data_IF_860599003983
#
_entry.id   IF_860599003983
#
_cell.length_a   1.000
_cell.length_b   1.000
_cell.length_c   1.000
_cell.angle_alpha   90.00
_cell.angle_beta   90.00
_cell.angle_gamma   90.00
#
_symmetry.space_group_name_H-M   'P 1'
#
loop_
_entity.id
_entity.type
_entity.pdbx_description
1 polymer ?
#
# COMPACT_ATOMS: atom_id res chain seq x y z
N UNK A 1 23.17 14.07 -6.28
CA UNK A 1 24.17 13.91 -5.50
C UNK A 1 23.62 14.17 -4.09
N UNK A 2 23.88 13.14 -3.21
CA UNK A 2 23.54 12.86 -1.92
C UNK A 2 24.30 13.85 -0.92
N UNK A 3 23.78 15.14 -0.94
CA UNK A 3 24.18 15.54 0.44
C UNK A 3 24.20 15.44 1.80
N UNK A 4 25.05 14.65 2.06
CA UNK A 4 24.82 14.09 3.62
C UNK A 4 25.03 15.72 4.62
N UNK A 5 25.36 16.21 4.21
CA UNK A 5 25.59 17.53 4.99
C UNK A 5 24.13 18.60 5.66
N UNK A 6 22.83 18.22 5.18
CA UNK A 6 22.14 19.31 4.53
C UNK A 6 22.09 20.01 4.02
N UNK A 7 21.10 20.77 3.66
CA UNK A 7 20.74 22.22 3.06
C UNK A 7 21.06 23.37 4.67
N UNK A 8 22.12 23.86 4.48
CA UNK A 8 21.98 25.08 5.46
C UNK A 8 21.01 25.83 5.15
N UNK A 9 19.58 25.69 5.81
CA UNK A 9 18.48 26.49 5.83
C UNK A 9 18.06 27.65 6.29
N UNK A 10 18.62 28.59 6.61
CA UNK A 10 18.38 29.84 7.03
C UNK A 10 18.64 30.22 8.55
N UNK A 11 18.40 31.20 8.94
CA UNK A 11 19.07 31.95 9.99
C UNK A 11 18.06 31.41 11.32
N UNK A 12 17.11 30.89 11.14
CA UNK A 12 16.06 30.41 12.10
C UNK A 12 15.83 29.24 12.51
N UNK A 13 16.45 28.79 12.99
CA UNK A 13 15.94 27.54 14.17
C UNK A 13 17.37 26.56 14.02
N UNK A 14 18.09 26.79 15.01
CA UNK A 14 19.53 25.59 15.34
C UNK A 14 20.06 26.50 16.90
N UNK A 15 20.23 25.55 17.37
CA UNK A 15 20.53 25.62 18.67
C UNK A 15 22.41 25.78 18.37
N UNK A 16 22.84 26.77 19.41
CA UNK A 16 23.77 27.52 19.00
C UNK A 16 25.41 27.03 18.95
N UNK A 17 25.34 25.42 18.89
CA UNK A 17 26.32 24.53 18.37
C UNK A 17 26.33 23.99 16.63
N UNK A 18 25.34 24.71 15.70
CA UNK A 18 25.27 24.68 14.65
C UNK A 18 24.30 23.37 14.23
N UNK A 19 24.10 22.30 14.98
CA UNK A 19 23.95 20.70 15.07
C UNK A 19 22.55 20.61 14.93
N UNK A 20 21.63 20.39 14.37
CA UNK A 20 20.33 19.97 14.08
C UNK A 20 20.36 18.59 14.26
N UNK A 21 19.08 18.12 15.45
CA UNK A 21 18.99 17.24 15.71
C UNK A 21 18.73 16.31 14.41
N UNK A 22 17.58 16.66 13.45
CA UNK A 22 17.54 15.88 12.42
C UNK A 22 18.76 15.83 11.68
N UNK A 23 19.81 16.35 11.56
CA UNK A 23 20.86 15.92 10.98
C UNK A 23 21.94 14.84 11.98
N UNK A 24 21.72 15.10 13.03
CA UNK A 24 22.40 14.06 13.99
C UNK A 24 21.45 12.38 13.79
N UNK A 25 20.54 12.07 14.21
CA UNK A 25 19.52 11.28 13.59
C UNK A 25 19.89 10.70 12.11
N UNK A 26 19.88 11.73 11.38
CA UNK A 26 20.21 11.44 9.40
C UNK A 26 21.53 10.51 9.80
N UNK A 27 22.57 11.19 10.08
CA UNK A 27 24.21 10.46 10.18
C UNK A 27 24.21 9.40 10.64
N UNK A 28 23.82 9.55 12.36
CA UNK A 28 23.50 8.46 13.04
C UNK A 28 22.95 7.20 12.57
N UNK A 29 21.77 7.07 12.00
CA UNK A 29 20.97 6.55 11.35
C UNK A 29 21.76 5.81 10.10
N UNK A 30 22.09 6.37 9.17
CA UNK A 30 22.78 6.28 8.74
C UNK A 30 24.02 5.64 8.96
N UNK A 31 24.87 5.60 9.78
CA UNK A 31 25.54 4.89 10.23
C UNK A 31 25.17 3.43 10.96
N UNK A 32 24.39 3.52 11.50
CA UNK A 32 23.93 1.93 12.65
C UNK A 32 23.31 1.72 11.14
N UNK A 33 22.64 1.91 10.04
CA UNK A 33 21.77 1.07 9.59
C UNK A 33 22.61 0.94 8.37
N UNK A 34 23.26 1.91 7.86
CA UNK A 34 24.54 1.33 6.63
C UNK A 34 25.67 0.33 6.65
N UNK A 35 26.26 0.05 8.11
CA UNK A 35 26.83 -0.64 8.39
C UNK A 35 26.62 -2.09 8.42
N UNK A 36 25.24 -2.31 8.86
CA UNK A 36 24.38 -3.54 8.95
C UNK A 36 24.05 -4.05 7.75
N UNK A 37 23.96 -2.84 6.48
CA UNK A 37 23.17 -3.26 5.34
C UNK A 37 23.67 -4.64 4.22
N UNK A 38 25.14 -4.41 4.58
CA UNK A 38 25.48 -5.52 3.43
C UNK A 38 25.52 -6.88 4.04
N UNK A 39 25.14 -7.14 4.96
CA UNK A 39 25.13 -8.02 6.23
C UNK A 39 23.32 -9.17 5.69
N UNK A 40 22.98 -7.44 5.81
CA UNK A 40 20.97 -7.90 5.97
C UNK A 40 20.87 -8.19 4.39
N UNK A 41 21.48 -7.83 3.66
CA UNK A 41 21.58 -7.99 2.11
C UNK A 41 22.08 -9.58 1.90
N UNK A 42 23.22 -9.67 2.25
CA UNK A 42 23.51 -11.02 2.63
C UNK A 42 22.94 -12.37 2.77
N UNK A 43 22.65 -11.66 4.02
CA UNK A 43 20.93 -12.39 4.75
C UNK A 43 19.91 -13.30 3.90
N UNK A 44 19.45 -12.30 3.48
CA UNK A 44 18.32 -11.83 2.34
C UNK A 44 18.60 -12.74 1.27
N UNK A 45 19.78 -12.82 0.68
CA UNK A 45 20.00 -13.91 -0.65
C UNK A 45 20.41 -14.84 0.23
N UNK A 46 20.98 -15.05 1.11
CA UNK A 46 21.11 -16.82 2.14
C UNK A 46 19.70 -17.54 2.29
N UNK A 47 19.37 -16.83 2.66
CA UNK A 47 17.34 -16.86 3.29
C UNK A 47 16.49 -17.32 2.34
N UNK A 48 17.11 -17.35 1.10
CA UNK A 48 15.99 -18.20 -0.63
C UNK A 48 14.74 -17.16 -0.33
N UNK A 49 14.52 -15.98 0.00
CA UNK A 49 13.13 -15.05 0.49
C UNK A 49 13.41 -14.00 -1.19
N UNK A 50 14.29 -13.91 -1.81
CA UNK A 50 14.69 -13.87 -3.28
C UNK A 50 12.79 -14.13 -3.92
N UNK A 51 12.16 -12.91 -3.80
CA UNK A 51 11.16 -12.38 -4.68
C UNK A 51 9.83 -13.21 -4.09
N UNK A 52 9.14 -12.89 -3.26
CA UNK A 52 8.01 -12.76 -2.84
C UNK A 52 7.24 -12.70 -3.94
N UNK A 53 6.87 -12.62 -5.45
CA UNK A 53 6.63 -12.24 -6.58
C UNK A 53 5.01 -12.06 -6.52
N UNK A 54 4.89 -11.46 -5.24
CA UNK A 54 3.01 -11.10 -4.92
C UNK A 54 3.19 -9.85 -4.62
N UNK A 55 2.72 -9.33 -6.30
CA UNK A 55 2.47 -8.12 -6.37
C UNK A 55 1.27 -7.11 -5.96
N UNK A 56 1.08 -6.46 -5.15
CA UNK A 56 -0.17 -5.91 -4.32
C UNK A 56 -0.28 -4.87 -5.03
N UNK A 57 -1.66 -4.58 -5.65
CA UNK A 57 -2.06 -3.64 -6.31
C UNK A 57 -2.99 -2.82 -5.31
N UNK A 58 -2.33 -1.71 -4.72
CA UNK A 58 -3.61 -0.96 -3.48
C UNK A 58 -3.98 -0.03 -4.31
N UNK A 59 -5.30 0.34 -4.52
CA UNK A 59 -6.43 0.99 -4.77
C UNK A 59 -7.16 1.65 -3.95
N UNK A 60 -6.59 2.71 -3.51
CA UNK A 60 -7.07 3.70 -2.75
C UNK A 60 -8.09 4.67 -3.55
N UNK A 61 -9.28 4.81 -2.64
CA UNK A 61 -10.39 4.69 -3.16
C UNK A 61 -11.39 6.16 -2.52
N UNK A 62 -11.13 7.07 -1.81
CA UNK A 62 -11.40 7.87 -0.89
C UNK A 62 -12.66 8.56 -1.42
N UNK A 63 -13.91 7.91 -0.61
CA UNK A 63 -15.54 8.13 -1.15
C UNK A 63 -15.86 7.35 -2.16
N UNK A 64 -15.21 6.62 -2.63
CA UNK A 64 -15.53 5.38 -3.28
C UNK A 64 -16.55 4.35 -2.91
N UNK A 65 -17.17 3.29 -3.71
CA UNK A 65 -18.04 2.25 -3.34
C UNK A 65 -17.56 1.52 -2.41
N UNK A 66 -18.73 1.15 -0.76
CA UNK A 66 -17.87 0.39 -0.31
C UNK A 66 -18.12 -0.75 -0.67
N UNK A 67 -17.48 -2.01 0.11
CA UNK A 67 -17.17 -3.51 -0.11
C UNK A 67 -19.00 -4.14 -0.39
N UNK A 68 -20.16 -3.69 0.75
CA UNK A 68 -21.49 -3.84 0.21
C UNK A 68 -21.82 -3.47 -0.95
N UNK A 69 -21.70 -2.36 -1.73
CA UNK A 69 -22.19 -2.14 -2.74
C UNK A 69 -21.28 -2.51 -3.85
N UNK A 70 -20.15 -3.36 -4.04
CA UNK A 70 -19.08 -3.70 -4.95
C UNK A 70 -18.93 -5.44 -5.04
N UNK A 71 -19.24 -5.83 -3.89
CA UNK A 71 -18.95 -7.23 -3.96
C UNK A 71 -19.57 -8.06 -2.99
N UNK A 72 -20.96 -7.64 -2.51
CA UNK A 72 -21.68 -8.52 -1.04
C UNK A 72 -22.75 -7.09 -1.46
N UNK A 73 -23.86 -7.38 -2.29
CA UNK A 73 -24.76 -6.19 -3.04
C UNK A 73 -26.30 -6.50 -1.78
N UNK A 74 -25.87 -7.67 -1.03
CA UNK A 74 -27.07 -7.96 -0.51
C UNK A 74 -28.34 -7.81 -0.80
N UNK A 75 -29.12 -8.29 -2.07
CA UNK A 75 -30.11 -7.66 -2.80
C UNK A 75 -31.63 -7.82 -1.98
N UNK A 76 -31.24 -9.24 -0.72
CA UNK A 76 -32.78 -9.33 -0.28
C UNK A 76 -32.84 -8.02 1.06
N UNK A 77 -31.39 -7.05 1.22
CA UNK A 77 -31.90 -6.54 2.63
C UNK A 77 -32.48 -5.39 2.59
N UNK A 78 -32.86 -4.81 3.30
CA UNK A 78 -33.83 -3.38 3.08
C UNK A 78 -32.99 -2.54 2.38
N UNK A 79 -34.05 -1.53 1.87
CA UNK A 79 -33.36 -0.78 0.84
C UNK A 79 -31.98 0.55 1.40
N UNK A 80 -32.48 0.82 2.93
CA UNK A 80 -31.52 1.74 3.32
C UNK A 80 -30.04 0.52 3.49
N UNK A 81 -30.09 -0.81 3.86
CA UNK A 81 -28.72 -1.01 3.70
C UNK A 81 -28.29 -1.52 2.85
N UNK A 82 -28.75 -2.36 1.74
CA UNK A 82 -28.35 -2.61 0.70
C UNK A 82 -28.08 -1.12 -0.49
N UNK A 83 -26.98 -1.17 -1.18
CA UNK A 83 -26.40 -0.29 -1.85
C UNK A 83 -27.39 0.20 -3.36
N UNK A 84 -27.14 1.00 -3.88
CA UNK A 84 -28.03 1.74 -5.22
C UNK A 84 -27.54 0.29 -6.40
N UNK A 85 -26.58 -0.61 -6.42
CA UNK A 85 -26.28 -0.95 -7.63
C UNK A 85 -27.35 -2.49 -7.39
N UNK A 86 -27.08 -3.07 -8.98
CA UNK A 86 -27.64 -4.48 -9.15
C UNK A 86 -26.50 -5.53 -9.00
N UNK A 87 -27.11 -6.88 -8.50
CA UNK A 87 -26.05 -8.16 -8.86
C UNK A 87 -25.84 -8.30 -10.27
N UNK A 88 -24.48 -8.82 -10.92
CA UNK A 88 -24.67 -9.40 -12.04
C UNK A 88 -23.83 -10.73 -11.73
N UNK A 89 -24.63 -12.09 -12.66
CA UNK A 89 -24.15 -13.21 -12.48
C UNK A 89 -22.43 -13.26 -13.20
N UNK A 90 -21.82 -14.09 -12.53
CA UNK A 90 -20.37 -14.20 -12.76
C UNK A 90 -20.58 -15.53 -14.08
N UNK A 91 -19.33 -15.98 -14.40
CA UNK A 91 -19.00 -17.28 -15.25
C UNK A 91 -18.84 -18.29 -14.01
N UNK A 92 -18.96 -17.80 -12.36
CA UNK A 92 -18.95 -19.34 -11.83
C UNK A 92 -20.29 -19.63 -11.48
N UNK A 93 -21.03 -20.29 -11.34
CA UNK A 93 -22.72 -20.45 -11.17
C UNK A 93 -22.58 -20.09 -9.41
N UNK A 94 -23.67 -19.55 -9.05
CA UNK A 94 -24.39 -19.28 -7.91
C UNK A 94 -23.04 -17.93 -7.33
N UNK A 95 -22.13 -17.07 -7.99
CA UNK A 95 -21.32 -16.07 -7.41
C UNK A 95 -21.80 -14.91 -8.36
N UNK A 96 -22.68 -13.70 -7.89
CA UNK A 96 -22.99 -12.21 -7.75
C UNK A 96 -21.92 -11.26 -7.48
N UNK A 97 -21.50 -10.69 -8.76
CA UNK A 97 -21.25 -9.20 -8.37
C UNK A 97 -21.54 -7.92 -8.52
N UNK A 98 -21.12 -6.92 -8.37
CA UNK A 98 -21.94 -5.39 -9.03
C UNK A 98 -21.70 -5.24 -10.31
N UNK A 99 -22.85 -4.71 -11.03
CA UNK A 99 -23.25 -4.70 -12.23
C UNK A 99 -21.70 -3.56 -13.24
N UNK A 100 -21.15 -3.02 -12.11
CA UNK A 100 -20.05 -2.13 -12.63
C UNK A 100 -18.93 -2.83 -13.33
N UNK A 101 -18.69 -4.05 -12.63
CA UNK A 101 -17.99 -5.63 -13.26
C UNK A 101 -17.73 -5.92 -13.97
N UNK A 102 -18.14 -5.87 -15.40
CA UNK A 102 -18.70 -7.26 -16.27
C UNK A 102 -17.67 -7.63 -16.67
N UNK A 103 -16.24 -6.91 -16.91
CA UNK A 103 -15.15 -8.15 -17.31
C UNK A 103 -14.76 -8.84 -15.99
N UNK A 104 -14.61 -8.32 -14.53
CA UNK A 104 -14.12 -9.26 -13.82
C UNK A 104 -15.45 -10.65 -13.45
N UNK A 105 -16.67 -10.46 -13.67
CA UNK A 105 -17.46 -10.99 -13.83
C UNK A 105 -17.24 -12.62 -15.18
N UNK A 106 -16.80 -11.76 -15.99
CA UNK A 106 -15.96 -13.08 -17.42
C UNK A 106 -14.53 -13.58 -16.83
N UNK A 107 -14.41 -13.22 -15.48
CA UNK A 107 -13.09 -14.13 -15.04
C UNK A 107 -13.21 -14.71 -13.43
N UNK A 108 -13.96 -14.61 -13.33
CA UNK A 108 -14.27 -15.12 -11.44
C UNK A 108 -13.43 -16.21 -11.79
N UNK A 109 -13.50 -17.54 -12.24
CA UNK A 109 -12.86 -18.19 -12.59
C UNK A 109 -11.35 -18.81 -12.58
N UNK A 110 -10.76 -17.41 -12.61
CA UNK A 110 -9.37 -17.19 -12.74
C UNK A 110 -8.36 -16.72 -11.07
N UNK A 111 -9.72 -16.28 -9.81
CA UNK A 111 -8.76 -16.54 -8.91
C UNK A 111 -8.88 -17.46 -7.80
#
# INVERSE_FOLDING_TARGET
MFSILGSARGPSAGFCDGLSRRNFLTVGGMACGGLSLAQVLAADKQAGTGSNHRAIINVYMPGGPSHIDLWDLKPNAPKEIRGEFRPIETNVPGIEICELFPRMAKMMDKF
#
